data_IF_579333070757
#
_entry.id   IF_579333070757
#
_cell.length_a   1.000
_cell.length_b   1.000
_cell.length_c   1.000
_cell.angle_alpha   90.00
_cell.angle_beta   90.00
_cell.angle_gamma   90.00
#
_symmetry.space_group_name_H-M   'P 1'
#
loop_
_entity.id
_entity.type
_entity.pdbx_description
1 polymer ?
#
# COMPACT_ATOMS: atom_id res chain seq x y z
N UNK A 1 -15.95 -7.63 2.10
CA UNK A 1 -14.44 -7.44 1.47
C UNK A 1 -13.88 -7.20 3.60
N UNK A 2 -14.68 -6.16 3.89
CA UNK A 2 -13.91 -5.46 4.85
C UNK A 2 -14.45 -6.13 6.73
N UNK A 3 -14.75 -6.74 6.59
CA UNK A 3 -15.31 -7.45 7.78
C UNK A 3 -14.49 -8.33 7.60
N UNK A 4 -14.43 -9.17 6.75
CA UNK A 4 -13.26 -10.77 6.61
C UNK A 4 -12.01 -10.22 6.92
N UNK A 5 -11.30 -8.79 6.18
CA UNK A 5 -10.23 -8.18 6.54
C UNK A 5 -9.85 -8.01 8.21
N UNK A 6 -10.62 -7.12 8.36
CA UNK A 6 -10.68 -7.14 9.95
C UNK A 6 -10.80 -7.96 10.73
N UNK A 7 -11.60 -9.40 10.62
CA UNK A 7 -11.36 -10.84 11.07
C UNK A 7 -9.77 -11.63 11.17
N UNK A 8 -9.64 -11.59 9.89
CA UNK A 8 -8.29 -12.19 9.18
C UNK A 8 -7.22 -11.19 10.30
N UNK A 9 -7.32 -9.76 10.19
CA UNK A 9 -5.63 -8.88 10.51
C UNK A 9 -5.71 -9.09 12.51
N UNK A 10 -7.43 -9.24 12.83
CA UNK A 10 -7.38 -9.95 14.36
C UNK A 10 -6.86 -11.66 14.58
N UNK A 11 -7.30 -12.37 14.26
CA UNK A 11 -7.42 -13.59 14.80
C UNK A 11 -5.76 -14.01 14.21
N UNK A 12 -5.24 -13.85 13.32
CA UNK A 12 -4.20 -14.02 12.65
C UNK A 12 -3.08 -12.81 13.37
N UNK A 13 -3.10 -11.88 14.06
CA UNK A 13 -2.68 -11.06 14.42
C UNK A 13 -1.57 -10.22 13.50
N UNK A 14 -1.96 -10.00 12.02
CA UNK A 14 -1.35 -9.66 11.08
C UNK A 14 -1.33 -7.82 11.92
N UNK A 15 -0.12 -7.39 11.68
CA UNK A 15 0.26 -6.13 11.54
C UNK A 15 -0.28 -5.27 10.53
N UNK A 16 0.39 -5.42 9.70
CA UNK A 16 0.09 -4.79 8.01
C UNK A 16 0.40 -5.58 7.07
N UNK A 17 -1.14 -5.31 6.39
CA UNK A 17 -1.61 -5.66 5.29
C UNK A 17 -1.79 -5.19 3.56
N UNK A 18 -0.91 -5.44 2.90
CA UNK A 18 -1.27 -4.80 1.45
C UNK A 18 -2.48 -5.34 1.12
N UNK A 19 -3.02 -4.59 0.14
CA UNK A 19 -4.44 -5.05 -0.48
C UNK A 19 -3.93 -3.96 -2.14
N UNK A 20 -4.55 -4.77 -3.01
CA UNK A 20 -4.61 -4.55 -4.33
C UNK A 20 -5.64 -4.00 -4.86
N UNK A 21 -5.92 -4.00 -6.05
CA UNK A 21 -7.70 -3.63 -6.63
C UNK A 21 -8.17 -3.20 -5.56
N UNK A 22 -7.93 -2.41 -4.65
CA UNK A 22 -8.80 -1.52 -3.46
C UNK A 22 -9.85 -1.02 -3.68
N UNK A 23 -9.96 0.23 -4.98
CA UNK A 23 -10.88 0.75 -5.69
C UNK A 23 -11.57 1.58 -3.99
N UNK A 24 -10.71 1.76 -3.55
CA UNK A 24 -11.12 2.97 -2.06
C UNK A 24 -10.83 4.15 -2.62
N UNK A 25 -12.27 4.61 -2.62
CA UNK A 25 -11.93 6.52 -2.15
C UNK A 25 -11.59 7.10 -0.81
N UNK A 26 -11.09 8.39 -0.67
CA UNK A 26 -10.76 9.03 0.31
C UNK A 26 -12.41 8.66 0.95
N UNK A 27 -13.61 9.18 0.74
CA UNK A 27 -14.48 8.75 1.41
C UNK A 27 -14.99 7.12 2.10
N UNK A 28 -14.54 6.49 1.12
CA UNK A 28 -14.67 5.22 1.18
C UNK A 28 -14.04 4.65 2.49
N UNK A 29 -12.35 4.73 2.42
CA UNK A 29 -11.45 4.82 3.62
C UNK A 29 -11.78 5.49 5.22
N UNK A 30 -12.56 6.86 5.43
CA UNK A 30 -13.56 7.26 6.34
C UNK A 30 -14.02 6.38 7.18
N UNK A 31 -15.15 6.00 6.40
CA UNK A 31 -16.59 5.13 6.13
C UNK A 31 -15.46 3.93 6.83
N UNK A 32 -14.80 3.26 6.53
CA UNK A 32 -14.13 1.96 7.03
C UNK A 32 -13.44 2.18 8.15
N UNK A 33 -12.71 3.35 8.38
CA UNK A 33 -12.49 3.43 10.17
C UNK A 33 -13.33 3.90 10.94
N UNK A 34 -14.28 4.55 10.37
CA UNK A 34 -15.47 4.73 11.39
C UNK A 34 -15.76 3.32 12.13
N UNK A 35 -16.25 2.11 11.08
CA UNK A 35 -16.90 1.45 11.40
C UNK A 35 -15.77 0.30 11.75
N UNK A 36 -14.83 0.24 11.50
CA UNK A 36 -13.37 -1.03 12.28
C UNK A 36 -12.47 0.21 12.91
N UNK A 37 -12.88 0.74 14.15
CA UNK A 37 -11.85 1.62 14.66
C UNK A 37 -10.51 1.03 15.21
N UNK A 38 -10.36 -0.47 14.88
CA UNK A 38 -8.91 -1.24 15.50
C UNK A 38 -7.77 -0.85 14.01
N UNK A 39 -8.86 -0.31 12.47
CA UNK A 39 -7.78 -0.86 11.70
C UNK A 39 -7.63 1.20 11.04
N UNK A 40 -6.50 1.12 11.01
CA UNK A 40 -5.72 2.44 10.17
C UNK A 40 -5.77 1.43 8.69
N UNK A 41 -5.93 3.10 7.52
CA UNK A 41 -6.22 2.49 6.18
C UNK A 41 -6.08 3.73 5.56
N UNK A 42 -3.95 3.43 4.95
CA UNK A 42 -3.70 4.23 3.85
C UNK A 42 -4.03 3.46 2.51
N UNK A 43 -4.40 4.77 1.36
CA UNK A 43 -4.78 4.06 0.39
C UNK A 43 -4.37 4.91 -1.03
N UNK A 44 -3.71 4.73 -1.90
CA UNK A 44 -3.08 5.27 -3.62
C UNK A 44 -4.36 5.31 -4.03
N UNK A 45 -4.87 6.82 -5.08
CA UNK A 45 -6.06 6.10 -6.00
C UNK A 45 -5.01 6.69 -7.53
N UNK A 46 -6.42 5.86 -8.48
CA UNK A 46 -5.60 6.22 -9.67
C UNK A 46 -6.98 7.24 -10.18
N UNK A 47 -6.47 8.92 -9.82
CA UNK A 47 -7.75 10.17 -10.19
C UNK A 47 -8.45 10.13 -11.93
N UNK A 48 -7.15 9.86 -12.86
CA UNK A 48 -6.88 9.88 -14.05
C UNK A 48 -8.19 8.57 -14.85
N UNK A 49 -8.17 7.77 -13.79
CA UNK A 49 -9.27 6.37 -14.36
C UNK A 49 -9.99 5.91 -13.08
N UNK A 50 -10.63 6.32 -12.55
CA UNK A 50 -11.78 5.98 -11.32
C UNK A 50 -12.42 4.84 -11.45
N UNK A 51 -12.30 4.35 -12.98
CA UNK A 51 -13.15 3.14 -13.32
C UNK A 51 -11.67 1.71 -13.80
N UNK A 52 -10.75 2.34 -14.08
CA UNK A 52 -9.69 1.49 -13.68
C UNK A 52 -9.20 0.54 -12.99
N UNK A 53 -9.32 -0.93 -12.91
CA UNK A 53 -9.09 -1.51 -11.55
C UNK A 53 -7.92 -1.26 -11.19
N UNK A 54 -7.69 0.15 -10.92
CA UNK A 54 -6.36 0.16 -10.18
C UNK A 54 -6.70 0.68 -8.78
N UNK A 55 -5.57 0.65 -7.83
CA UNK A 55 -5.69 1.29 -6.81
C UNK A 55 -5.19 0.12 -5.42
N UNK A 56 -4.50 0.84 -4.54
CA UNK A 56 -3.28 0.44 -3.64
C UNK A 56 -3.46 0.74 -2.55
N UNK A 57 -3.74 -0.16 -1.37
CA UNK A 57 -3.97 0.16 0.78
C UNK A 57 -3.05 -0.44 1.23
N UNK A 58 -2.89 0.23 2.45
CA UNK A 58 -1.79 -0.51 3.39
C UNK A 58 -3.13 -0.53 4.61
N UNK A 59 -3.36 -1.69 5.33
CA UNK A 59 -3.87 -1.50 6.49
C UNK A 59 -3.27 -1.90 7.65
N UNK A 60 -3.24 -1.06 8.41
CA UNK A 60 -2.49 -1.02 9.88
C UNK A 60 -3.64 -1.92 10.64
N UNK A 61 -2.99 -2.66 11.74
CA UNK A 61 -3.72 -2.91 12.96
C UNK A 61 -3.04 -1.87 14.14
N UNK A 62 -4.41 -1.38 14.59
CA UNK A 62 -3.98 -0.12 15.23
C UNK A 62 -3.48 -0.46 17.09
N UNK A 63 -3.66 -2.40 17.08
CA UNK A 63 -3.17 -2.90 18.32
C UNK A 63 -1.95 -3.60 18.35
N UNK A 64 -1.52 -3.40 17.05
CA UNK A 64 -0.25 -4.35 16.94
C UNK A 64 0.96 -3.95 16.41
N UNK A 65 0.14 -2.27 15.85
CA UNK A 65 1.50 -1.21 15.14
C UNK A 65 1.12 0.15 16.11
N UNK A 66 2.64 0.80 15.75
CA UNK A 66 2.80 2.10 16.57
C UNK A 66 1.78 3.20 15.11
N UNK A 67 0.52 3.02 14.95
CA UNK A 67 -0.48 3.93 13.90
C UNK A 67 -0.25 4.88 13.33
N UNK A 68 -0.01 5.25 14.71
CA UNK A 68 -0.11 6.71 14.81
C UNK A 68 1.28 8.16 14.26
N UNK A 69 2.40 6.99 14.28
CA UNK A 69 3.39 7.28 13.32
C UNK A 69 3.48 7.56 12.18
N UNK A 70 2.45 6.64 11.28
CA UNK A 70 2.39 7.00 10.45
C UNK A 70 2.95 7.21 9.12
N UNK A 71 4.07 7.45 8.46
CA UNK A 71 4.22 8.94 7.02
C UNK A 71 4.13 7.92 6.38
N UNK A 72 3.14 8.28 4.83
CA UNK A 72 2.94 7.72 3.59
C UNK A 72 3.31 8.85 3.11
N UNK A 73 3.93 7.65 1.55
CA UNK A 73 4.01 8.70 0.44
C UNK A 73 3.44 8.07 -0.96
N UNK A 74 2.97 8.79 -1.95
CA UNK A 74 2.72 7.99 -3.10
C UNK A 74 3.64 7.86 -4.05
N UNK A 75 4.25 7.12 -4.16
CA UNK A 75 5.19 6.20 -5.18
C UNK A 75 4.80 6.88 -6.71
N UNK A 76 3.98 5.73 -7.15
CA UNK A 76 3.26 6.04 -8.32
C UNK A 76 1.36 5.80 -7.92
N UNK A 77 0.97 7.04 -8.45
CA UNK A 77 -0.73 7.00 -8.25
C UNK A 77 -1.22 5.88 -8.91
N UNK A 78 -2.47 5.07 -7.70
CA UNK A 78 -3.21 3.94 -7.44
C UNK A 78 -2.42 2.81 -7.94
N UNK A 79 -1.00 2.60 -7.80
CA UNK A 79 0.02 1.58 -8.37
C UNK A 79 0.73 1.11 -7.42
N UNK A 80 1.33 2.09 -6.46
CA UNK A 80 2.59 2.05 -5.38
C UNK A 80 2.24 3.37 -4.52
N UNK A 81 2.38 2.75 -3.37
CA UNK A 81 2.62 3.54 -2.06
C UNK A 81 3.39 3.39 -1.29
N UNK A 82 4.07 3.95 -0.38
CA UNK A 82 5.22 3.33 0.51
C UNK A 82 4.77 4.22 2.20
N UNK A 83 4.65 3.23 3.18
CA UNK A 83 4.68 4.08 4.62
C UNK A 83 6.19 3.80 4.92
N UNK A 84 5.56 4.22 6.38
CA UNK A 84 7.38 4.31 7.25
C UNK A 84 6.50 4.62 8.56
N UNK A 85 6.54 3.35 9.66
CA UNK A 85 5.93 3.33 11.23
C UNK A 85 7.06 3.19 11.62
N UNK A 86 7.13 4.18 13.12
CA UNK A 86 8.07 3.59 14.00
C UNK A 86 7.64 1.72 14.24
N UNK A 87 8.70 1.50 15.20
CA UNK A 87 8.46 -0.08 15.44
C UNK A 87 8.89 -0.36 16.47
N UNK A 88 10.19 -0.40 17.06
CA UNK A 88 10.50 -1.00 18.32
C UNK A 88 11.87 -0.21 18.99
N UNK A 89 11.92 0.34 19.73
CA UNK A 89 13.38 1.33 20.31
C UNK A 89 13.76 2.22 19.41
N UNK A 90 12.44 2.65 18.62
CA UNK A 90 13.27 4.08 17.56
C UNK A 90 13.50 3.64 16.59
N UNK A 91 13.19 2.19 16.10
CA UNK A 91 13.45 2.03 14.89
C UNK A 91 12.56 1.89 13.98
N UNK A 92 12.84 1.98 12.39
CA UNK A 92 11.71 2.49 11.70
C UNK A 92 11.09 1.40 10.87
N UNK A 93 10.31 0.81 10.57
CA UNK A 93 9.83 -0.01 9.35
C UNK A 93 9.34 0.46 8.37
N UNK A 94 9.71 0.50 7.15
CA UNK A 94 9.62 1.13 5.71
C UNK A 94 8.62 0.18 4.97
N UNK A 95 7.33 -0.09 4.73
CA UNK A 95 7.07 -1.30 3.82
C UNK A 95 6.21 -0.82 2.35
N UNK A 96 6.27 -1.06 1.50
CA UNK A 96 5.89 -0.71 0.17
C UNK A 96 5.11 -1.41 -0.63
N UNK A 97 3.81 -1.29 -0.71
CA UNK A 97 2.88 -1.81 -1.42
C UNK A 97 3.18 -1.72 -3.01
N UNK A 98 3.12 -2.61 -3.80
CA UNK A 98 2.94 -2.34 -5.43
C UNK A 98 2.01 -3.43 -5.97
N UNK A 99 1.49 -2.89 -7.05
CA UNK A 99 0.27 -3.31 -8.18
C UNK A 99 0.68 -3.06 -9.51
N UNK A 100 2.39 -4.23 -10.06
CA UNK A 100 2.82 -3.27 -11.03
C UNK A 100 1.61 -3.82 -12.37
N UNK A 101 2.32 -3.44 -14.08
CA UNK A 101 1.27 -3.91 -14.77
C UNK A 101 1.33 -4.99 -15.14
N UNK A 102 0.84 -5.95 -15.85
CA UNK A 102 0.77 -7.21 -16.66
C UNK A 102 1.68 -6.88 -17.51
N UNK A 103 2.72 -8.00 -17.51
CA UNK A 103 3.45 -8.12 -18.71
C UNK A 103 3.25 -9.06 -19.90
N UNK A 104 2.33 -8.57 -21.02
CA UNK A 104 1.96 -8.76 -21.84
C UNK A 104 2.95 -8.31 -23.33
N UNK A 105 2.27 -8.86 -24.48
CA UNK A 105 3.24 -8.11 -25.59
C UNK A 105 3.36 -6.79 -26.08
N UNK A 106 2.52 -5.90 -26.18
CA UNK A 106 1.70 -4.63 -25.86
C UNK A 106 2.40 -3.82 -24.50
N UNK A 107 2.03 -4.69 -22.99
CA UNK A 107 2.28 -3.65 -21.69
C UNK A 107 3.93 -4.10 -21.37
N UNK A 108 4.99 -4.67 -21.98
CA UNK A 108 6.13 -4.81 -21.44
C UNK A 108 7.03 -3.72 -21.33
N UNK A 109 6.58 -2.92 -21.93
CA UNK A 109 7.24 -1.66 -21.78
C UNK A 109 6.85 -0.83 -20.84
N UNK A 110 5.36 -0.68 -20.28
CA UNK A 110 4.99 -0.21 -19.30
C UNK A 110 5.51 -0.55 -18.20
N UNK A 111 5.62 -2.12 -18.31
CA UNK A 111 5.81 -2.81 -16.94
C UNK A 111 7.21 -2.42 -16.37
N UNK A 112 7.71 -2.49 -17.73
CA UNK A 112 9.72 -2.02 -16.94
C UNK A 112 10.10 -0.73 -17.08
N UNK A 113 8.92 0.16 -17.26
CA UNK A 113 8.97 1.58 -17.13
C UNK A 113 8.35 2.04 -15.73
N UNK A 114 7.57 1.14 -15.19
CA UNK A 114 6.98 1.07 -13.90
C UNK A 114 8.14 0.66 -12.54
N UNK A 115 9.38 0.09 -13.11
CA UNK A 115 9.89 -0.55 -11.99
C UNK A 115 10.85 0.40 -12.31
N UNK A 116 11.09 0.56 -13.55
CA UNK A 116 12.49 2.14 -13.32
C UNK A 116 12.01 3.65 -12.96
N UNK A 117 10.61 3.56 -12.96
CA UNK A 117 10.23 5.22 -11.95
C UNK A 117 10.51 4.83 -10.54
N UNK A 118 9.55 3.26 -10.18
CA UNK A 118 9.66 2.73 -8.67
C UNK A 118 10.81 2.84 -7.69
N UNK A 119 12.22 2.90 -9.39
CA UNK A 119 14.03 2.78 -8.55
C UNK A 119 14.02 4.08 -8.06
N UNK A 120 13.97 5.08 -9.22
CA UNK A 120 13.95 6.12 -9.18
C UNK A 120 13.18 7.24 -8.20
N UNK A 121 12.19 6.96 -7.89
CA UNK A 121 11.24 7.02 -5.95
C UNK A 121 12.07 6.77 -5.33
N UNK A 122 12.93 5.35 -4.92
CA UNK A 122 13.50 5.10 -4.18
C UNK A 122 14.60 5.76 -3.87
N UNK A 123 15.20 6.09 -5.01
CA UNK A 123 16.41 6.52 -4.64
C UNK A 123 16.40 7.72 -4.45
N UNK A 124 15.52 8.80 -5.24
CA UNK A 124 15.27 10.03 -4.42
C UNK A 124 14.55 10.34 -3.14
N UNK A 125 14.56 8.83 -2.62
CA UNK A 125 13.84 9.00 -1.21
C UNK A 125 14.57 8.21 -0.44
N UNK A 126 15.96 8.27 0.43
CA UNK A 126 16.80 7.78 1.01
C UNK A 126 16.55 7.44 2.62
N UNK A 127 15.61 8.20 2.66
CA UNK A 127 14.66 8.77 4.28
C UNK A 127 14.06 7.58 4.35
N UNK A 128 13.14 6.54 3.47
CA UNK A 128 12.33 6.00 3.04
C UNK A 128 12.41 4.79 2.39
N UNK A 129 13.65 4.21 2.62
CA UNK A 129 13.99 3.08 1.70
C UNK A 129 13.14 1.97 2.44
N UNK A 130 12.35 1.13 1.45
CA UNK A 130 11.64 0.08 1.89
C UNK A 130 12.74 -1.31 2.55
N UNK A 131 12.31 -1.54 3.47
CA UNK A 131 12.75 -3.01 4.33
C UNK A 131 11.98 -4.10 4.09
N UNK A 132 10.65 -3.63 3.05
CA UNK A 132 9.79 -4.78 2.57
C UNK A 132 9.13 -4.44 1.12
N UNK A 133 8.80 -5.00 0.61
CA UNK A 133 8.27 -4.39 -0.72
C UNK A 133 7.19 -5.75 -1.18
N UNK A 134 5.58 -5.25 -1.22
CA UNK A 134 4.67 -6.32 -0.87
C UNK A 134 4.24 -6.16 -2.19
N UNK A 135 3.13 -7.07 -2.60
CA UNK A 135 2.34 -7.04 -3.94
C UNK A 135 2.00 -7.61 -4.65
N UNK A 136 1.50 -7.30 -5.71
CA UNK A 136 1.66 -8.38 -6.96
C UNK A 136 2.56 -7.07 -7.76
N UNK A 137 3.50 -8.15 -8.34
CA UNK A 137 4.93 -7.71 -9.16
C UNK A 137 4.58 -7.68 -10.71
N UNK A 138 3.80 -8.95 -10.98
CA UNK A 138 3.66 -9.00 -12.10
C UNK A 138 4.83 -9.51 -13.42
N UNK A 139 5.70 -10.14 -12.82
CA UNK A 139 6.85 -10.94 -12.98
C UNK A 139 6.56 -11.68 -13.64
N UNK A 140 6.77 -12.49 -15.08
CA UNK A 140 7.45 -13.77 -15.48
C UNK A 140 8.34 -14.07 -16.12
#
# INVERSE_FOLDING_TARGET
RWLHINQIMREEKIGIMAIQESHLTMERKEQIESIFPKLRVEISEDEENSTARAGVAIVLNRRLTNWNTVKMREAIPGRAMIIQIEWHRGWKLTVMCVYAPNVTEHQGTENAKFWTDMEEFIQGHPDMKPDVIMGDFNMV
#
